data_IF_175516105955
#
_entry.id   IF_175516105955
#
_cell.length_a   1.000
_cell.length_b   1.000
_cell.length_c   1.000
_cell.angle_alpha   90.00
_cell.angle_beta   90.00
_cell.angle_gamma   90.00
#
_symmetry.space_group_name_H-M   'P 1'
#
loop_
_entity.id
_entity.type
_entity.pdbx_description
1 polymer ?
#
# COMPACT_ATOMS: atom_id res chain seq x y z
N UNK A 1 26.07 -19.64 -10.04
CA UNK A 1 24.53 -19.42 -10.38
C UNK A 1 23.33 -18.63 -9.40
N UNK A 2 22.97 -17.15 -9.49
CA UNK A 2 22.55 -16.64 -8.52
C UNK A 2 20.99 -16.99 -8.47
N UNK A 3 19.92 -17.70 -7.47
CA UNK A 3 18.80 -17.95 -7.48
C UNK A 3 17.86 -16.53 -7.90
N UNK A 4 16.95 -17.32 -8.74
CA UNK A 4 16.34 -16.14 -9.45
C UNK A 4 15.47 -15.18 -8.24
N UNK A 5 15.37 -14.04 -8.93
CA UNK A 5 14.57 -13.68 -7.77
C UNK A 5 13.21 -13.49 -7.70
N UNK A 6 12.53 -13.90 -6.96
CA UNK A 6 11.23 -14.12 -6.66
C UNK A 6 9.83 -12.96 -7.02
N UNK A 7 9.22 -12.64 -8.01
CA UNK A 7 8.32 -11.75 -8.10
C UNK A 7 7.32 -11.69 -6.89
N UNK A 8 6.87 -12.59 -6.64
CA UNK A 8 5.26 -12.64 -5.74
C UNK A 8 5.73 -12.94 -4.31
N UNK A 9 4.67 -13.37 -4.16
CA UNK A 9 4.44 -13.57 -2.28
C UNK A 9 3.99 -14.95 -2.70
N UNK A 10 4.14 -15.30 -1.38
CA UNK A 10 3.97 -16.78 -0.95
C UNK A 10 2.33 -16.80 0.16
N UNK A 11 2.42 -15.45 0.53
CA UNK A 11 1.22 -15.39 1.49
C UNK A 11 0.98 -13.66 1.71
N UNK A 12 0.12 -13.41 1.66
CA UNK A 12 -0.04 -11.80 1.94
C UNK A 12 -1.45 -11.80 3.18
N UNK A 13 -1.15 -10.71 3.90
CA UNK A 13 -1.26 -10.49 4.77
C UNK A 13 -3.35 -9.96 4.47
N UNK A 14 -4.18 -10.24 5.45
CA UNK A 14 -5.59 -10.18 4.54
C UNK A 14 -5.81 -9.22 6.74
N UNK A 15 -6.69 -8.31 6.35
CA UNK A 15 -6.90 -7.21 7.36
C UNK A 15 -8.41 -7.69 8.31
N UNK A 16 -8.64 -7.96 9.46
CA UNK A 16 -9.36 -8.82 10.01
C UNK A 16 -10.62 -8.13 9.62
N UNK A 17 -10.21 -6.70 9.72
CA UNK A 17 -11.77 -6.16 9.03
C UNK A 17 -12.28 -5.94 7.57
N UNK A 18 -11.89 -6.80 6.98
CA UNK A 18 -11.50 -6.62 4.91
C UNK A 18 -13.14 -6.64 4.87
N UNK A 19 -13.79 -7.60 5.68
CA UNK A 19 -15.20 -7.48 5.29
C UNK A 19 -15.95 -6.08 5.74
N UNK A 20 -15.65 -5.51 6.09
CA UNK A 20 -16.08 -4.22 7.15
C UNK A 20 -15.93 -2.91 6.39
N UNK A 21 -15.18 -2.96 5.42
CA UNK A 21 -15.00 -1.82 4.38
C UNK A 21 -15.91 -1.97 3.45
N UNK A 22 -16.42 -0.54 3.57
CA UNK A 22 -17.87 0.10 2.56
C UNK A 22 -17.82 -0.87 0.52
N UNK A 23 -16.06 -0.58 0.32
CA UNK A 23 -16.43 -0.97 -0.97
C UNK A 23 -16.37 -2.88 -0.62
N UNK A 24 -15.65 -3.56 -0.07
CA UNK A 24 -16.54 -4.80 0.74
C UNK A 24 -18.15 -5.37 0.48
N UNK A 25 -18.22 -4.42 1.57
CA UNK A 25 -19.92 -4.78 1.42
C UNK A 25 -20.37 -4.38 0.62
N UNK A 26 -20.12 -3.32 -0.32
CA UNK A 26 -21.12 -3.05 -1.30
C UNK A 26 -21.05 -4.37 -2.54
N UNK A 27 -19.64 -4.94 -2.73
CA UNK A 27 -19.56 -5.66 -3.57
C UNK A 27 -19.97 -7.29 -2.94
N UNK A 28 -19.99 -6.97 -2.12
CA UNK A 28 -20.63 -8.23 -1.22
C UNK A 28 -21.90 -8.57 -1.54
N UNK A 29 -22.96 -7.25 -1.65
CA UNK A 29 -24.77 -7.03 -1.83
C UNK A 29 -24.51 -7.57 -3.54
N UNK A 30 -23.43 -7.08 -4.07
CA UNK A 30 -23.98 -6.93 -5.60
C UNK A 30 -23.58 -8.82 -6.31
N UNK A 31 -22.43 -9.23 -5.87
CA UNK A 31 -21.68 -10.14 -5.81
C UNK A 31 -21.78 -11.80 -5.28
N UNK A 32 -22.33 -11.73 -4.45
CA UNK A 32 -22.58 -12.48 -2.98
C UNK A 32 -21.04 -13.28 -3.09
N UNK A 33 -21.75 -14.55 -2.01
CA UNK A 33 -20.45 -15.50 -2.11
C UNK A 33 -19.10 -15.82 -3.22
N UNK A 34 -20.14 -16.41 -4.70
CA UNK A 34 -19.64 -16.14 -5.54
C UNK A 34 -18.46 -15.28 -5.98
N UNK A 35 -18.94 -14.21 -5.99
CA UNK A 35 -18.40 -13.28 -5.92
C UNK A 35 -16.48 -12.64 -4.65
N UNK A 36 -16.40 -12.96 -4.06
CA UNK A 36 -15.58 -13.01 -2.76
C UNK A 36 -15.03 -14.25 -2.97
N UNK A 37 -15.67 -15.07 -3.72
CA UNK A 37 -14.43 -16.19 -3.32
C UNK A 37 -13.74 -15.97 -5.21
N UNK A 38 -13.87 -14.98 -6.08
CA UNK A 38 -13.52 -14.82 -7.07
C UNK A 38 -12.48 -13.67 -6.74
N UNK A 39 -13.08 -12.93 -6.00
CA UNK A 39 -12.52 -11.57 -5.99
C UNK A 39 -10.72 -12.11 -4.83
N UNK A 40 -11.04 -12.97 -4.04
CA UNK A 40 -9.99 -13.81 -2.85
C UNK A 40 -9.01 -14.99 -4.30
N UNK A 41 -9.74 -15.42 -5.22
CA UNK A 41 -8.85 -15.87 -6.30
C UNK A 41 -7.96 -14.94 -7.22
N UNK A 42 -8.39 -13.61 -7.13
CA UNK A 42 -7.74 -13.03 -8.19
C UNK A 42 -6.84 -11.89 -7.15
N UNK A 43 -6.81 -12.00 -6.40
CA UNK A 43 -6.27 -11.36 -5.11
C UNK A 43 -4.77 -12.27 -4.98
N UNK A 44 -5.14 -13.63 -4.66
CA UNK A 44 -4.35 -14.82 -4.83
C UNK A 44 -3.30 -14.55 -6.12
N UNK A 45 -3.93 -14.73 -7.34
CA UNK A 45 -3.02 -14.10 -8.54
C UNK A 45 -2.12 -12.94 -8.78
N UNK A 46 -2.62 -12.14 -8.14
CA UNK A 46 -2.28 -10.66 -7.63
C UNK A 46 -0.96 -11.15 -7.21
N UNK A 47 -0.83 -11.19 -5.84
CA UNK A 47 0.32 -11.46 -5.19
C UNK A 47 1.25 -12.29 -5.52
N UNK A 48 0.66 -13.38 -6.05
CA UNK A 48 1.56 -14.25 -6.63
C UNK A 48 2.58 -13.91 -7.90
N UNK A 49 1.98 -12.93 -8.92
CA UNK A 49 2.94 -12.41 -9.80
C UNK A 49 3.10 -11.24 -9.31
N UNK A 50 3.66 -10.29 -8.29
CA UNK A 50 3.86 -9.23 -7.74
C UNK A 50 2.44 -8.33 -7.22
N UNK A 51 2.21 -7.70 -7.72
CA UNK A 51 1.35 -6.43 -7.49
C UNK A 51 0.51 -6.14 -7.83
N UNK A 52 0.22 -6.43 -9.44
CA UNK A 52 -0.84 -6.48 -10.82
C UNK A 52 -1.00 -7.98 -11.32
N UNK A 53 -1.82 -7.98 -12.25
CA UNK A 53 -2.05 -9.30 -13.57
C UNK A 53 -2.35 -8.04 -14.60
N UNK A 54 -2.70 -8.85 -15.45
CA UNK A 54 -2.69 -8.25 -17.13
C UNK A 54 -4.53 -9.12 -16.64
N UNK A 55 -4.66 -8.26 -17.33
CA UNK A 55 -6.50 -8.94 -18.28
C UNK A 55 -6.71 -8.47 -19.15
N UNK A 56 -6.63 -9.21 -19.81
CA UNK A 56 -7.14 -9.13 -21.01
C UNK A 56 -8.82 -10.33 -21.54
N UNK A 57 -9.28 -10.17 -22.38
CA UNK A 57 -10.54 -11.39 -23.02
C UNK A 57 -9.48 -12.94 -22.74
N UNK A 58 -8.36 -13.15 -22.75
CA UNK A 58 -7.68 -14.59 -22.63
C UNK A 58 -8.01 -14.35 -21.18
N UNK A 59 -7.04 -13.85 -20.30
CA UNK A 59 -7.29 -14.33 -18.71
C UNK A 59 -8.50 -14.34 -18.16
N UNK A 60 -9.29 -13.15 -18.80
CA UNK A 60 -10.54 -13.41 -18.44
C UNK A 60 -11.01 -14.74 -18.77
N UNK A 61 -11.18 -15.72 -19.62
CA UNK A 61 -11.70 -17.05 -20.34
C UNK A 61 -10.87 -17.88 -19.15
N UNK A 62 -9.39 -17.54 -19.28
CA UNK A 62 -8.37 -18.49 -18.31
C UNK A 62 -9.38 -18.66 -16.48
N UNK A 63 -9.21 -17.37 -16.38
CA UNK A 63 -10.36 -17.48 -15.06
C UNK A 63 -11.02 -18.27 -14.64
N UNK A 64 -12.07 -17.89 -15.73
CA UNK A 64 -13.30 -18.36 -15.55
C UNK A 64 -13.32 -20.08 -15.76
N UNK A 65 -12.16 -20.46 -16.46
CA UNK A 65 -12.08 -21.76 -16.40
C UNK A 65 -11.55 -22.22 -15.21
N UNK A 66 -10.57 -21.87 -14.56
CA UNK A 66 -9.83 -22.01 -12.86
C UNK A 66 -11.17 -21.92 -11.85
N UNK A 67 -12.45 -21.19 -12.21
CA UNK A 67 -13.41 -21.01 -10.80
C UNK A 67 -14.58 -21.57 -11.09
N UNK A 68 -14.63 -22.74 -12.21
CA UNK A 68 -15.46 -23.67 -13.06
C UNK A 68 -16.19 -24.35 -11.38
N UNK A 69 -17.22 -24.45 -11.45
CA UNK A 69 -17.85 -24.94 -10.60
C UNK A 69 -17.81 -23.78 -9.11
N UNK A 70 -17.46 -22.97 -9.31
CA UNK A 70 -17.83 -22.19 -8.12
C UNK A 70 -17.86 -20.99 -8.74
N UNK A 71 -18.18 -20.56 -9.96
CA UNK A 71 -18.34 -19.13 -10.18
C UNK A 71 -19.00 -19.15 -11.81
N UNK A 72 -20.35 -19.22 -12.55
CA UNK A 72 -20.13 -19.04 -13.72
C UNK A 72 -19.27 -18.18 -14.72
N UNK A 73 -18.99 -18.49 -15.19
CA UNK A 73 -18.03 -18.06 -16.58
C UNK A 73 -18.68 -16.45 -16.72
N UNK A 74 -19.72 -16.98 -17.40
CA UNK A 74 -20.99 -15.79 -17.67
C UNK A 74 -21.01 -14.54 -16.61
N UNK A 75 -20.66 -14.76 -15.48
CA UNK A 75 -20.91 -13.56 -13.94
C UNK A 75 -19.39 -12.94 -13.87
N UNK A 76 -18.13 -13.67 -14.88
CA UNK A 76 -16.43 -13.17 -14.77
C UNK A 76 -16.75 -11.61 -14.31
N UNK A 77 -17.45 -11.27 -15.89
CA UNK A 77 -17.04 -9.53 -16.21
C UNK A 77 -17.84 -8.93 -15.60
N UNK A 78 -19.14 -9.06 -14.89
CA UNK A 78 -19.88 -8.49 -14.25
C UNK A 78 -19.28 -8.20 -12.99
N UNK A 79 -18.42 -9.02 -12.46
CA UNK A 79 -17.82 -9.00 -10.84
C UNK A 79 -16.48 -8.27 -11.21
N UNK A 80 -15.76 -8.59 -11.88
CA UNK A 80 -14.44 -7.58 -12.76
C UNK A 80 -15.40 -5.79 -12.56
N UNK A 81 -16.43 -5.95 -13.17
CA UNK A 81 -16.97 -4.64 -13.47
C UNK A 81 -17.59 -3.76 -11.95
N UNK A 82 -17.71 -5.01 -11.28
CA UNK A 82 -18.32 -4.21 -9.75
C UNK A 82 -17.05 -3.99 -9.23
N UNK A 83 -16.07 -4.89 -9.09
CA UNK A 83 -14.87 -4.63 -8.54
C UNK A 83 -14.19 -3.13 -8.90
N UNK A 84 -14.33 -2.77 -10.08
CA UNK A 84 -13.72 -1.64 -10.79
C UNK A 84 -14.82 -0.12 -10.42
N UNK A 85 -15.48 -0.58 -10.12
CA UNK A 85 -16.93 0.63 -9.99
C UNK A 85 -16.83 1.09 -8.56
N UNK A 86 -16.62 -0.50 -7.94
CA UNK A 86 -16.41 0.22 -6.02
C UNK A 86 -14.64 0.24 -5.95
N UNK A 87 -13.75 0.45 -6.39
CA UNK A 87 -12.41 1.10 -6.42
C UNK A 87 -11.69 0.18 -5.83
N UNK A 88 -12.47 -1.16 -6.37
CA UNK A 88 -10.84 -2.55 -5.33
C UNK A 88 -10.15 -2.55 -5.87
N UNK A 89 -10.36 -1.88 -7.60
CA UNK A 89 -9.35 -2.25 -8.59
C UNK A 89 -9.29 -0.96 -9.09
N UNK A 90 -8.32 -0.55 -9.72
CA UNK A 90 -7.92 0.91 -10.32
C UNK A 90 -8.70 1.05 -11.65
N UNK A 91 -9.53 2.15 -11.73
CA UNK A 91 -10.23 2.26 -12.90
C UNK A 91 -9.15 2.50 -14.36
N UNK A 92 -8.67 3.55 -13.55
CA UNK A 92 -7.84 4.40 -14.76
C UNK A 92 -6.42 3.28 -15.02
N UNK A 93 -6.03 2.87 -14.34
CA UNK A 93 -4.88 1.83 -14.80
C UNK A 93 -5.68 0.29 -15.97
N UNK A 94 -7.18 -0.12 -15.11
CA UNK A 94 -7.62 -0.55 -15.73
C UNK A 94 -7.58 -0.32 -17.27
N UNK A 95 -8.40 0.72 -17.63
CA UNK A 95 -8.48 1.13 -18.79
C UNK A 95 -7.20 1.64 -19.47
N UNK A 96 -6.51 2.22 -19.10
CA UNK A 96 -5.34 2.74 -19.71
C UNK A 96 -3.93 1.25 -20.07
N UNK A 97 -4.02 0.24 -19.61
CA UNK A 97 -2.85 -0.79 -19.73
C UNK A 97 -3.77 -2.03 -19.57
N UNK A 98 -4.93 -2.41 -19.07
CA UNK A 98 -5.72 -3.54 -18.92
C UNK A 98 -5.30 -4.57 -17.78
N UNK A 99 -4.79 -4.08 -16.75
CA UNK A 99 -4.13 -4.59 -15.48
C UNK A 99 -5.10 -4.37 -14.27
N UNK A 100 -5.33 -5.71 -13.01
CA UNK A 100 -5.57 -5.38 -12.04
C UNK A 100 -4.87 -5.31 -11.10
N UNK A 101 -5.01 -3.89 -10.53
CA UNK A 101 -3.99 -3.55 -9.14
C UNK A 101 -4.89 -2.17 -8.69
N UNK A 102 -4.69 -2.18 -7.33
CA UNK A 102 -4.85 -0.52 -6.75
C UNK A 102 -3.58 -0.46 -5.79
N UNK A 103 -4.06 0.56 -4.85
CA UNK A 103 -3.35 1.54 -4.15
C UNK A 103 -3.46 0.87 -2.92
N UNK A 104 -4.03 0.15 -2.38
CA UNK A 104 -4.56 -1.28 -0.97
C UNK A 104 -3.20 -2.23 -1.33
N UNK A 105 -3.69 -2.97 -2.58
CA UNK A 105 -3.12 -4.05 -3.38
C UNK A 105 -1.05 -3.58 -3.16
N UNK A 106 -0.61 -2.58 -3.63
CA UNK A 106 0.57 -2.43 -3.45
C UNK A 106 1.21 -2.04 -2.09
N UNK A 107 0.50 -1.26 -1.46
CA UNK A 107 0.39 -1.17 -0.14
C UNK A 107 1.19 -2.51 0.97
N UNK A 108 -0.29 -3.32 0.48
CA UNK A 108 -0.18 -4.64 1.04
C UNK A 108 1.27 -5.77 0.63
N UNK A 109 1.43 -5.58 -0.88
CA UNK A 109 3.05 -5.84 -1.45
C UNK A 109 3.88 -5.62 -0.94
N UNK A 110 4.17 -3.94 -0.68
CA UNK A 110 5.04 -3.52 0.29
C UNK A 110 5.97 -4.02 1.58
N UNK A 111 4.52 -4.05 2.53
CA UNK A 111 4.52 -4.57 3.51
C UNK A 111 5.03 -5.95 3.72
N UNK A 112 4.21 -6.79 2.94
CA UNK A 112 4.65 -8.66 2.74
C UNK A 112 6.40 -8.67 2.49
N UNK A 113 6.57 -7.27 1.76
CA UNK A 113 8.48 -7.24 1.68
C UNK A 113 9.43 -7.19 2.91
N UNK A 114 8.80 -6.97 3.61
CA UNK A 114 9.52 -6.42 4.99
C UNK A 114 10.43 -5.76 4.43
N UNK A 115 10.86 -4.60 3.28
CA UNK A 115 11.66 -3.44 2.65
C UNK A 115 13.45 -4.47 2.49
N UNK A 116 13.37 -5.50 2.86
CA UNK A 116 14.41 -6.44 2.13
C UNK A 116 15.11 -6.83 1.25
N UNK A 117 13.74 -6.95 0.29
CA UNK A 117 14.27 -7.26 -1.05
C UNK A 117 14.39 -6.33 -1.95
N UNK A 118 15.08 -6.03 -3.31
CA UNK A 118 15.22 -5.63 -4.26
C UNK A 118 13.59 -5.93 -4.88
N UNK A 119 13.31 -4.86 -5.32
CA UNK A 119 11.74 -4.97 -6.13
C UNK A 119 11.84 -4.04 -7.51
N UNK A 120 11.19 -4.67 -8.27
CA UNK A 120 11.11 -4.33 -9.73
C UNK A 120 9.82 -3.99 -9.80
N UNK A 121 9.37 -2.43 -10.08
CA UNK A 121 8.29 -1.96 -10.48
C UNK A 121 8.44 -0.95 -11.69
N UNK A 122 7.15 -0.84 -12.37
CA UNK A 122 6.93 -0.39 -13.71
C UNK A 122 6.05 0.86 -13.21
N UNK A 123 6.75 2.17 -13.38
CA UNK A 123 6.57 3.30 -12.86
C UNK A 123 5.23 3.59 -13.24
N UNK A 124 4.36 3.50 -14.79
CA UNK A 124 3.29 4.08 -14.92
C UNK A 124 2.51 2.93 -14.34
N UNK A 125 2.41 1.61 -13.46
CA UNK A 125 1.43 1.20 -13.35
C UNK A 125 1.60 1.57 -11.28
N UNK A 126 2.66 2.06 -11.25
CA UNK A 126 3.17 2.82 -9.92
C UNK A 126 2.16 3.69 -9.11
N UNK A 127 1.01 3.38 -7.92
CA UNK A 127 0.31 3.96 -7.08
C UNK A 127 1.17 4.79 -5.59
N UNK A 128 1.89 4.19 -5.33
CA UNK A 128 2.61 4.50 -3.93
C UNK A 128 4.00 5.16 -3.67
N UNK A 129 4.24 5.71 -3.14
CA UNK A 129 5.53 6.00 -2.80
C UNK A 129 6.36 5.14 -3.38
N UNK A 130 7.61 5.47 -4.20
CA UNK A 130 8.94 4.40 -5.03
C UNK A 130 9.42 4.18 -3.15
N UNK A 131 9.61 2.72 -3.41
CA UNK A 131 10.56 2.57 -2.44
C UNK A 131 12.10 2.73 -2.52
N UNK A 132 12.87 2.91 -1.36
CA UNK A 132 14.22 3.70 -1.87
C UNK A 132 14.82 2.24 -2.50
N UNK A 133 15.25 0.79 -2.75
CA UNK A 133 15.42 0.07 -3.23
C UNK A 133 14.66 -0.18 -4.49
N UNK A 134 13.89 0.06 -5.24
CA UNK A 134 12.84 0.06 -6.11
C UNK A 134 14.15 0.53 -7.41
N UNK A 135 13.84 -1.18 -8.57
CA UNK A 135 14.37 -0.96 -9.51
C UNK A 135 13.01 -0.64 -10.51
N UNK A 136 13.35 0.42 -11.51
CA UNK A 136 12.38 0.71 -12.58
C UNK A 136 12.31 -0.39 -13.56
N UNK A 137 11.27 -0.98 -14.25
CA UNK A 137 11.38 -1.87 -15.30
C UNK A 137 10.76 -0.93 -16.40
N UNK A 138 10.38 0.24 -17.87
CA UNK A 138 9.71 0.05 -18.57
C UNK A 138 8.99 -0.94 -19.34
N UNK A 139 7.75 -0.02 -19.54
CA UNK A 139 6.53 -1.04 -20.06
C UNK A 139 7.11 -1.92 -21.01
N UNK A 140 8.87 -1.52 -21.59
CA UNK A 140 9.58 -2.04 -22.88
C UNK A 140 10.35 -3.17 -22.44
N UNK A 141 10.36 -3.33 -21.26
CA UNK A 141 11.55 -4.04 -20.46
C UNK A 141 13.06 -3.48 -20.34
N UNK A 142 13.20 -1.89 -20.59
CA UNK A 142 14.39 -1.31 -20.34
C UNK A 142 14.74 -1.12 -18.06
N UNK A 143 15.62 -1.61 -17.86
CA UNK A 143 15.85 -1.50 -16.14
C UNK A 143 16.58 -0.10 -16.65
N UNK A 144 15.96 0.65 -15.30
CA UNK A 144 16.87 1.61 -15.00
C UNK A 144 16.62 1.77 -13.11
N UNK A 145 17.71 2.07 -13.21
CA UNK A 145 17.80 2.51 -11.12
C UNK A 145 18.00 3.37 -10.70
N UNK A 146 16.86 3.67 -10.10
CA UNK A 146 16.49 4.64 -8.98
C UNK A 146 17.41 6.19 -8.83
N UNK A 147 18.33 5.76 -8.72
CA UNK A 147 19.81 6.51 -8.63
C UNK A 147 20.17 7.35 -9.82
N UNK A 148 19.31 6.92 -10.94
CA UNK A 148 19.98 7.55 -12.59
C UNK A 148 18.74 9.19 -12.83
N UNK A 149 18.00 9.03 -11.65
CA UNK A 149 16.52 9.92 -12.50
C UNK A 149 16.65 11.10 -11.58
N UNK A 150 17.81 11.18 -10.77
CA UNK A 150 17.39 12.69 -9.98
C UNK A 150 17.96 13.67 -10.63
N UNK A 151 18.65 13.92 -12.24
CA UNK A 151 19.48 14.87 -12.35
C UNK A 151 18.92 15.55 -14.02
N UNK A 152 17.90 14.96 -14.17
CA UNK A 152 17.23 15.54 -14.96
C UNK A 152 15.95 16.53 -15.68
N UNK A 153 15.53 16.87 -13.75
CA UNK A 153 14.31 17.50 -13.77
C UNK A 153 14.57 19.24 -12.90
N UNK A 154 16.09 20.19 -13.49
CA UNK A 154 15.74 21.34 -12.93
C UNK A 154 15.08 22.06 -13.43
N UNK A 155 13.97 22.14 -13.96
CA UNK A 155 13.24 23.39 -14.29
C UNK A 155 12.10 23.38 -14.37
N UNK A 156 11.24 23.18 -13.43
CA UNK A 156 9.82 23.55 -12.99
C UNK A 156 9.72 24.14 -11.70
N UNK A 157 10.12 25.19 -11.32
CA UNK A 157 9.76 25.73 -9.82
C UNK A 157 8.42 25.69 -9.55
N UNK A 158 7.48 25.14 -8.87
CA UNK A 158 6.34 25.53 -8.15
C UNK A 158 6.52 25.93 -6.60
N UNK A 159 5.81 26.48 -5.98
CA UNK A 159 5.90 26.97 -5.15
C UNK A 159 5.35 25.92 -3.56
N UNK A 160 5.65 24.83 -3.60
CA UNK A 160 4.49 24.08 -2.57
C UNK A 160 6.01 23.04 -2.16
N UNK A 161 6.84 23.09 -2.24
CA UNK A 161 8.05 22.54 -1.31
C UNK A 161 9.14 23.24 0.26
N UNK A 162 8.29 24.46 0.53
CA UNK A 162 8.76 24.86 2.25
C UNK A 162 8.15 24.14 2.96
N UNK A 163 6.81 22.94 2.43
CA UNK A 163 6.32 22.65 4.09
C UNK A 163 6.83 21.05 4.66
N UNK A 164 7.42 20.45 4.14
CA UNK A 164 8.07 18.90 4.43
C UNK A 164 9.53 19.15 5.33
N UNK A 165 10.21 19.67 5.70
CA UNK A 165 11.71 19.58 6.00
C UNK A 165 11.79 19.69 7.68
N UNK A 166 11.02 19.97 8.41
CA UNK A 166 10.89 20.12 9.46
C UNK A 166 10.68 19.16 10.30
N UNK A 167 11.77 17.76 10.72
CA UNK A 167 11.32 17.05 11.26
C UNK A 167 10.40 16.95 12.28
N UNK A 168 9.77 16.39 13.04
CA UNK A 168 8.95 16.63 14.06
C UNK A 168 9.52 16.60 14.99
N UNK A 169 9.07 18.49 16.08
CA UNK A 169 9.43 18.59 16.69
C UNK A 169 8.28 18.59 17.90
N UNK A 170 8.74 18.05 18.84
CA UNK A 170 7.70 17.88 19.72
C UNK A 170 7.43 19.10 21.21
N UNK A 171 6.47 19.43 20.65
CA UNK A 171 5.91 21.11 21.44
C UNK A 171 6.29 20.92 22.97
N UNK A 172 6.82 21.84 23.16
CA UNK A 172 7.21 22.52 24.49
C UNK A 172 5.55 21.84 25.79
N UNK A 173 6.19 21.83 26.82
CA UNK A 173 5.63 22.17 27.98
C UNK A 173 4.97 23.31 28.05
N UNK A 174 4.84 24.80 27.68
CA UNK A 174 4.20 25.76 28.05
C UNK A 174 3.27 25.89 26.84
N UNK A 175 3.88 25.04 25.50
CA UNK A 175 2.54 24.99 24.13
C UNK A 175 1.55 24.28 24.88
N UNK A 176 1.78 23.36 25.07
CA UNK A 176 1.34 22.24 25.74
C UNK A 176 -0.14 22.90 27.05
N UNK A 177 0.59 23.69 27.73
CA UNK A 177 -0.44 24.31 28.36
C UNK A 177 -1.23 25.53 27.78
N UNK A 178 -0.80 26.19 26.76
CA UNK A 178 -1.15 27.31 26.62
C UNK A 178 -2.53 26.87 25.40
N UNK A 179 -2.27 25.60 25.11
CA UNK A 179 -3.33 24.36 24.09
C UNK A 179 -4.47 24.29 24.77
N UNK A 180 -4.14 23.45 26.05
CA UNK A 180 -5.19 23.47 26.84
C UNK A 180 -5.95 24.50 27.52
N UNK A 181 -5.14 25.39 27.69
CA UNK A 181 -5.69 26.44 28.82
C UNK A 181 -7.01 27.28 27.41
N UNK A 182 -5.96 27.46 26.13
CA UNK A 182 -7.50 28.07 25.45
C UNK A 182 -8.80 26.95 24.97
N UNK A 183 -8.60 25.49 25.27
CA UNK A 183 -9.66 24.84 24.98
C UNK A 183 -10.39 24.62 25.94
N UNK A 184 -10.20 25.32 27.67
CA UNK A 184 -10.93 25.25 28.81
C UNK A 184 -10.56 23.99 29.74
N UNK A 185 -9.19 23.33 29.63
CA UNK A 185 -8.99 22.34 30.05
C UNK A 185 -8.29 22.81 31.71
N UNK A 186 -7.91 22.02 32.81
CA UNK A 186 -7.27 22.60 33.60
C UNK A 186 -5.85 22.37 33.65
N UNK A 187 -4.27 23.12 33.89
CA UNK A 187 -2.94 22.82 33.66
C UNK A 187 -2.83 21.15 34.33
N UNK A 188 -3.43 20.77 35.24
CA UNK A 188 -3.12 19.50 35.56
C UNK A 188 -3.19 18.22 34.61
N UNK A 189 -4.02 19.09 33.84
CA UNK A 189 -4.64 18.10 32.69
C UNK A 189 -3.38 17.93 31.46
N UNK A 190 -3.06 19.39 31.35
CA UNK A 190 -2.15 19.82 30.43
C UNK A 190 -0.98 18.54 31.00
N UNK A 191 -0.55 18.81 31.91
CA UNK A 191 1.28 18.42 32.28
C UNK A 191 0.83 16.65 32.11
N UNK A 192 -0.33 16.01 32.56
CA UNK A 192 -0.76 14.66 32.82
C UNK A 192 -0.50 14.46 30.50
N UNK A 193 -0.77 15.01 30.49
CA UNK A 193 -0.95 14.64 28.55
C UNK A 193 0.37 14.79 28.41
N UNK A 194 1.73 15.90 28.60
CA UNK A 194 2.54 16.08 28.27
C UNK A 194 3.80 15.02 28.85
N UNK A 195 2.96 14.88 30.07
CA UNK A 195 3.68 13.40 30.47
C UNK A 195 3.49 11.97 29.99
N UNK A 196 2.57 11.77 29.62
CA UNK A 196 2.22 10.62 29.24
C UNK A 196 2.81 10.54 27.37
N UNK A 197 2.63 11.65 26.90
CA UNK A 197 3.15 11.35 25.50
C UNK A 197 4.61 11.45 25.09
N UNK A 198 5.21 12.37 26.42
CA UNK A 198 7.07 12.28 26.44
C UNK A 198 7.14 10.97 27.04
N UNK A 199 6.67 10.53 27.49
CA UNK A 199 7.33 9.07 27.89
C UNK A 199 6.61 8.12 26.79
N UNK A 200 6.17 8.46 26.14
CA UNK A 200 5.96 7.54 24.65
C UNK A 200 6.74 7.96 24.02
N UNK A 201 7.33 8.67 23.84
CA UNK A 201 7.74 9.04 22.79
C UNK A 201 9.73 9.07 23.07
N UNK A 202 9.95 8.85 23.82
CA UNK A 202 11.61 8.26 24.69
C UNK A 202 11.71 7.04 23.84
N UNK A 203 12.71 6.74 22.98
CA UNK A 203 13.24 5.41 22.48
C UNK A 203 13.81 4.67 23.52
N UNK A 204 13.88 3.72 23.80
CA UNK A 204 14.41 2.69 24.64
C UNK A 204 15.85 3.27 24.47
N UNK A 205 17.05 4.25 25.00
CA UNK A 205 18.35 4.10 24.40
C UNK A 205 18.87 3.51 25.42
N UNK A 206 19.32 2.37 25.11
CA UNK A 206 19.91 1.15 25.87
C UNK A 206 20.86 1.54 27.59
N UNK A 207 20.37 0.34 28.53
CA UNK A 207 21.03 0.22 29.13
C UNK A 207 22.30 -0.13 29.23
N UNK A 208 23.50 0.03 29.27
CA UNK A 208 25.00 -0.04 29.29
C UNK A 208 25.16 -0.55 30.56
N UNK A 209 24.36 -1.37 31.38
CA UNK A 209 24.95 -1.65 32.38
C UNK A 209 26.29 -2.16 32.56
N UNK A 210 27.28 -1.27 32.94
CA UNK A 210 28.51 -1.25 33.54
C UNK A 210 29.11 -1.94 34.28
N UNK A 211 29.28 -3.94 34.29
CA UNK A 211 29.27 -4.42 35.20
C UNK A 211 31.27 -4.11 35.33
N UNK A 212 31.22 -3.36 36.95
CA UNK A 212 32.42 -3.24 37.15
C UNK A 212 33.20 -4.81 37.77
N UNK A 213 33.89 -5.32 37.32
CA UNK A 213 35.07 -6.61 38.04
C UNK A 213 35.42 -5.51 39.27
#
# INVERSE_FOLDING_TARGET
MGRPVKKGLDYFPTDVDFFEKEEIKFFSVECGASGICALMKLMCNIYRNGYYVEWSKDHEDLFGWDMRGMVPREEIPHIIGVCLKRGIFNMKLFKKFHILTSLDIQEVYLQALDGKRQISIIKEYWLTKIPDKAKFIGIDGEITEVGSLENRDKGLETEDKARNEKGFIPPTPEEVRQYFSDKGYSEEAANKAYDYYXXXXRPEIGRIVRVSG
#
